data_IF_763276964894
#
_entry.id   IF_763276964894
#
_cell.length_a   1.000
_cell.length_b   1.000
_cell.length_c   1.000
_cell.angle_alpha   90.00
_cell.angle_beta   90.00
_cell.angle_gamma   90.00
#
_symmetry.space_group_name_H-M   'P 1'
#
loop_
_entity.id
_entity.type
_entity.pdbx_description
1 polymer ?
#
# COMPACT_ATOMS: atom_id res chain seq x y z
N UNK A 1 1.06 -5.54 14.82
CA UNK A 1 -0.20 -5.77 15.02
C UNK A 1 -1.39 -5.34 13.53
N UNK A 2 -0.84 -5.26 12.52
CA UNK A 2 -2.01 -4.70 11.67
C UNK A 2 -3.20 -6.11 11.65
N UNK A 3 -2.43 -7.49 11.21
CA UNK A 3 -2.77 -8.39 11.17
C UNK A 3 -3.82 -8.54 11.99
N UNK A 4 -3.56 -8.70 13.09
CA UNK A 4 -4.67 -9.01 14.43
C UNK A 4 -5.63 -7.67 14.21
N UNK A 5 -5.24 -6.74 13.68
CA UNK A 5 -6.72 -5.71 13.70
C UNK A 5 -7.58 -6.29 12.43
N UNK A 6 -6.96 -6.54 11.32
CA UNK A 6 -7.77 -6.94 9.95
C UNK A 6 -8.46 -8.19 10.14
N UNK A 7 -7.91 -8.93 10.75
CA UNK A 7 -8.73 -10.18 11.22
C UNK A 7 -9.66 -10.64 12.58
N UNK A 8 -9.65 -8.82 12.88
CA UNK A 8 -10.66 -8.46 14.47
C UNK A 8 -10.32 -9.47 16.01
N UNK A 9 -8.80 -9.82 15.53
CA UNK A 9 -8.35 -10.60 16.78
C UNK A 9 -8.17 -9.48 18.14
N UNK A 10 -8.12 -7.95 17.64
CA UNK A 10 -7.84 -7.14 18.63
C UNK A 10 -8.46 -6.22 17.76
N UNK A 11 -9.34 -5.73 19.41
CA UNK A 11 -10.10 -4.33 19.02
C UNK A 11 -9.25 -3.05 18.71
N UNK A 12 -9.42 -2.45 17.94
CA UNK A 12 -8.50 -1.25 17.58
C UNK A 12 -8.78 -0.06 18.75
N UNK A 13 -10.31 0.42 19.35
CA UNK A 13 -11.19 1.25 20.56
C UNK A 13 -10.03 0.42 21.81
N UNK A 14 -9.63 -1.06 21.67
CA UNK A 14 -9.34 -1.25 23.16
C UNK A 14 -7.46 -1.26 22.59
N UNK A 15 -7.13 -1.27 21.94
CA UNK A 15 -5.38 -0.51 21.87
C UNK A 15 -5.73 1.07 22.05
N UNK A 16 -6.14 1.46 21.57
CA UNK A 16 -6.67 3.13 21.55
C UNK A 16 -6.33 3.61 23.14
N UNK A 17 -6.83 3.30 23.57
CA UNK A 17 -7.33 3.14 25.37
C UNK A 17 -6.05 2.86 25.98
N UNK A 18 -5.48 1.74 25.27
CA UNK A 18 -4.40 1.17 26.28
C UNK A 18 -3.54 2.21 25.91
N UNK A 19 -3.11 2.65 24.95
CA UNK A 19 -1.79 3.90 24.48
C UNK A 19 -2.19 5.15 25.03
N UNK A 20 -3.25 5.22 24.99
CA UNK A 20 -3.97 6.78 25.57
C UNK A 20 -3.29 6.77 26.98
N UNK A 21 -3.98 5.48 27.77
CA UNK A 21 -3.31 5.19 29.32
C UNK A 21 -1.85 4.65 29.63
N UNK A 22 -1.10 4.78 28.63
CA UNK A 22 0.27 4.53 28.88
C UNK A 22 1.23 5.10 29.25
N UNK A 23 2.25 5.23 29.64
CA UNK A 23 3.31 6.22 30.29
C UNK A 23 4.24 6.41 29.34
N UNK A 24 4.41 6.50 27.82
CA UNK A 24 4.90 6.86 27.00
C UNK A 24 4.81 8.15 26.41
N UNK A 25 5.55 8.96 25.71
CA UNK A 25 5.40 10.24 25.53
C UNK A 25 4.46 10.67 24.50
N UNK A 26 3.69 12.29 24.67
CA UNK A 26 2.90 12.53 24.10
C UNK A 26 2.62 12.26 22.91
N UNK A 27 3.60 12.56 22.07
CA UNK A 27 4.31 12.92 20.57
C UNK A 27 4.16 11.17 20.25
N UNK A 28 4.59 10.50 20.92
CA UNK A 28 4.59 8.93 20.27
C UNK A 28 2.98 8.31 20.37
N UNK A 29 2.55 8.80 20.95
CA UNK A 29 0.72 8.34 20.96
C UNK A 29 0.50 9.49 20.36
N UNK A 30 0.15 10.47 20.13
CA UNK A 30 -0.44 10.83 18.95
C UNK A 30 0.25 10.43 17.56
N UNK A 31 1.23 10.05 17.35
CA UNK A 31 1.70 9.73 16.31
C UNK A 31 1.28 8.55 15.63
N UNK A 32 0.90 7.25 17.31
CA UNK A 32 0.36 5.88 16.90
C UNK A 32 -1.21 6.30 16.42
N UNK A 33 -2.08 7.15 17.38
CA UNK A 33 -3.16 6.95 17.52
C UNK A 33 -3.62 7.53 16.12
N UNK A 34 -3.22 8.81 15.35
CA UNK A 34 -3.29 9.02 13.85
C UNK A 34 -2.89 8.22 12.91
N UNK A 35 -2.19 7.22 12.70
CA UNK A 35 -1.89 5.69 11.90
C UNK A 35 -3.37 5.23 12.00
N UNK A 36 -3.04 4.67 13.54
CA UNK A 36 -4.29 3.56 13.80
C UNK A 36 -5.72 3.89 13.69
N UNK A 37 -6.12 5.35 13.86
CA UNK A 37 -7.40 6.01 13.79
C UNK A 37 -7.67 6.53 12.55
N UNK A 38 -6.86 7.76 12.00
CA UNK A 38 -7.13 8.86 11.53
C UNK A 38 -6.96 8.09 9.90
N UNK A 39 -5.21 7.16 9.92
CA UNK A 39 -5.33 6.71 8.37
C UNK A 39 -6.17 5.74 8.02
N UNK A 40 -6.49 4.80 8.86
CA UNK A 40 -7.16 3.67 9.11
C UNK A 40 -8.47 4.06 8.43
N UNK A 41 -9.08 5.08 9.07
CA UNK A 41 -10.66 5.30 9.04
C UNK A 41 -10.74 6.23 7.13
N UNK A 42 -9.75 6.97 7.07
CA UNK A 42 -9.34 7.53 5.52
C UNK A 42 -9.17 6.47 4.43
N UNK A 43 -8.87 4.96 4.69
CA UNK A 43 -8.84 3.89 4.34
C UNK A 43 -10.44 3.21 4.27
N UNK A 44 -10.81 2.93 5.24
CA UNK A 44 -12.20 2.37 5.47
C UNK A 44 -13.40 3.21 4.67
N UNK A 45 -13.25 4.59 4.71
CA UNK A 45 -14.21 5.38 3.93
C UNK A 45 -13.66 5.63 2.94
N UNK A 46 -12.55 5.58 1.88
CA UNK A 46 -12.29 5.57 0.21
C UNK A 46 -13.12 4.13 0.12
N UNK A 47 -12.37 3.04 0.54
CA UNK A 47 -12.88 1.92 0.30
C UNK A 47 -14.49 1.67 0.01
N UNK A 48 -15.39 2.54 1.05
CA UNK A 48 -16.77 2.56 1.09
C UNK A 48 -17.14 3.26 0.28
N UNK A 49 -16.69 4.65 0.00
CA UNK A 49 -17.42 5.59 -0.84
C UNK A 49 -16.98 5.56 -2.10
N UNK A 50 -15.76 5.05 -2.59
CA UNK A 50 -15.21 4.89 -3.90
C UNK A 50 -15.89 3.72 -4.43
N UNK A 51 -16.62 3.92 -5.33
CA UNK A 51 -17.06 2.11 -6.11
C UNK A 51 -16.21 1.78 -7.18
N UNK A 52 -15.07 2.70 -7.44
CA UNK A 52 -13.97 1.85 -8.03
C UNK A 52 -12.75 2.16 -7.53
N UNK A 53 -12.58 2.07 -6.26
CA UNK A 53 -11.72 1.62 -5.56
C UNK A 53 -10.11 0.95 -5.91
N UNK A 54 -10.73 -0.34 -6.27
CA UNK A 54 -9.86 -1.11 -6.96
C UNK A 54 -9.23 -0.94 -8.71
N UNK A 55 -9.93 -0.34 -8.98
CA UNK A 55 -9.88 0.16 -10.39
C UNK A 55 -9.02 1.59 -10.73
N UNK A 56 -8.36 1.22 -12.14
CA UNK A 56 -7.99 2.89 -12.43
C UNK A 56 -8.70 4.43 -12.84
N UNK A 57 -10.08 3.96 -12.99
CA UNK A 57 -11.06 5.03 -12.93
C UNK A 57 -11.24 5.61 -11.08
N UNK A 58 -10.80 5.24 -10.43
CA UNK A 58 -10.90 5.37 -8.87
C UNK A 58 -9.80 6.46 -8.22
N UNK A 59 -8.32 6.80 -9.41
CA UNK A 59 -7.49 7.71 -8.99
C UNK A 59 -8.16 8.97 -8.93
N UNK A 60 -8.06 9.80 -8.54
CA UNK A 60 -8.27 11.47 -8.62
C UNK A 60 -7.34 12.02 -9.77
N UNK A 61 -8.62 12.77 -10.37
CA UNK A 61 -8.24 13.35 -11.51
C UNK A 61 -6.87 13.87 -11.77
N UNK A 62 -6.23 14.13 -10.98
CA UNK A 62 -4.77 14.99 -10.92
C UNK A 62 -3.61 13.54 -11.07
N UNK A 63 -4.14 12.35 -10.85
CA UNK A 63 -3.50 11.20 -10.97
C UNK A 63 -3.41 10.83 -12.17
N UNK A 64 -4.66 11.03 -12.87
CA UNK A 64 -5.25 10.26 -13.87
C UNK A 64 -3.96 11.26 -15.37
N UNK A 65 -4.07 12.48 -15.08
CA UNK A 65 -3.89 13.55 -15.73
C UNK A 65 -2.30 12.72 -15.92
N UNK A 66 -1.45 12.79 -15.19
CA UNK A 66 -0.32 12.90 -14.97
C UNK A 66 0.02 11.33 -15.49
N UNK A 67 -0.32 10.38 -15.19
CA UNK A 67 -0.47 8.90 -15.38
C UNK A 67 -0.62 8.52 -17.20
N UNK A 68 -1.87 9.55 -17.28
CA UNK A 68 -2.13 9.18 -19.13
C UNK A 68 -0.68 10.27 -19.84
N UNK A 69 -0.22 11.33 -19.18
CA UNK A 69 0.67 12.62 -20.00
C UNK A 69 2.01 11.78 -20.03
N UNK A 70 2.48 10.56 -19.01
CA UNK A 70 3.65 9.89 -19.31
C UNK A 70 3.18 8.21 -19.33
N UNK A 71 2.29 8.06 -20.37
CA UNK A 71 1.76 6.67 -20.72
C UNK A 71 2.84 6.00 -21.43
N UNK A 72 3.60 7.09 -22.85
CA UNK A 72 3.77 6.37 -23.38
C UNK A 72 5.47 6.96 -23.50
N UNK A 73 5.74 7.46 -22.44
CA UNK A 73 7.41 7.21 -21.97
C UNK A 73 7.96 5.98 -22.26
N UNK A 74 9.32 5.94 -22.58
CA UNK A 74 10.06 4.68 -22.95
C UNK A 74 10.43 4.43 -21.64
N UNK A 75 10.68 3.07 -21.05
CA UNK A 75 10.61 2.19 -19.91
C UNK A 75 12.32 1.96 -20.21
N UNK A 76 13.19 1.69 -19.41
CA UNK A 76 14.11 0.75 -19.54
C UNK A 76 13.96 -0.27 -19.25
N UNK A 77 13.03 -0.74 -18.31
CA UNK A 77 12.75 -2.38 -17.83
C UNK A 77 11.35 -2.18 -17.97
N UNK A 78 10.76 -3.69 -18.56
CA UNK A 78 9.46 -3.76 -18.72
C UNK A 78 9.30 -5.34 -17.98
N UNK A 79 8.57 -5.70 -17.08
CA UNK A 79 8.06 -7.55 -16.83
C UNK A 79 7.09 -7.45 -16.36
N UNK A 80 6.80 -8.44 -16.52
CA UNK A 80 5.28 -8.92 -16.81
C UNK A 80 4.69 -9.99 -15.46
N UNK A 81 3.51 -9.28 -14.77
CA UNK A 81 2.88 -10.46 -13.31
C UNK A 81 3.47 -11.33 -13.05
N UNK A 82 4.05 -12.11 -13.25
CA UNK A 82 4.82 -13.56 -13.50
C UNK A 82 6.05 -13.18 -12.82
N UNK A 83 7.13 -12.13 -13.70
CA UNK A 83 8.43 -12.07 -12.97
C UNK A 83 8.70 -11.25 -11.98
N UNK A 84 7.42 -10.39 -11.77
CA UNK A 84 7.18 -9.78 -10.35
C UNK A 84 7.04 -10.65 -9.06
N UNK A 85 5.61 -11.57 -9.33
CA UNK A 85 5.64 -12.70 -8.18
C UNK A 85 6.58 -13.77 -8.14
N UNK A 86 7.71 -14.03 -8.83
CA UNK A 86 8.77 -15.09 -8.85
C UNK A 86 10.39 -14.12 -7.99
N UNK A 87 9.51 -12.70 -8.11
CA UNK A 87 11.19 -11.89 -8.15
C UNK A 87 12.32 -12.17 -8.65
N UNK A 88 11.95 -11.90 -9.91
CA UNK A 88 12.86 -12.23 -11.48
C UNK A 88 13.09 -10.37 -11.94
N UNK A 89 13.24 -9.53 -11.10
CA UNK A 89 14.09 -8.38 -11.59
C UNK A 89 15.14 -7.85 -11.64
N UNK A 90 15.53 -6.83 -12.22
CA UNK A 90 17.16 -6.62 -12.08
C UNK A 90 17.81 -5.91 -10.76
N UNK A 91 16.28 -5.94 -10.08
CA UNK A 91 16.47 -4.78 -8.45
C UNK A 91 16.77 -6.61 -7.51
N UNK A 92 17.83 -6.49 -6.86
CA UNK A 92 18.08 -7.14 -5.55
C UNK A 92 16.78 -6.78 -4.34
N UNK A 93 16.86 -5.37 -4.39
CA UNK A 93 16.42 -5.09 -2.94
C UNK A 93 14.64 -5.32 -3.07
N UNK A 94 14.00 -4.54 -4.88
CA UNK A 94 12.60 -5.31 -5.16
C UNK A 94 12.28 -6.68 -4.65
N UNK A 95 13.39 -7.32 -5.01
CA UNK A 95 13.09 -9.09 -5.53
C UNK A 95 13.28 -9.53 -3.54
N UNK A 96 14.25 -9.15 -3.14
CA UNK A 96 13.91 -9.80 -1.74
C UNK A 96 12.85 -9.17 -0.62
N UNK A 97 12.00 -7.58 -0.99
CA UNK A 97 11.06 -7.33 -0.76
C UNK A 97 9.93 -8.17 -0.82
N UNK A 98 9.55 -8.54 -1.91
CA UNK A 98 8.70 -9.22 -2.60
C UNK A 98 8.89 -11.09 -1.75
N UNK A 99 10.26 -11.07 -1.84
CA UNK A 99 10.61 -12.90 -1.12
C UNK A 99 10.39 -12.74 0.77
N UNK A 100 10.17 -11.79 1.32
CA UNK A 100 10.31 -11.16 2.55
C UNK A 100 8.59 -11.17 2.72
N UNK A 101 7.78 -10.72 1.65
CA UNK A 101 6.05 -10.73 1.44
C UNK A 101 5.59 -12.24 1.61
N UNK A 102 6.17 -13.07 0.33
CA UNK A 102 5.98 -14.18 0.39
C UNK A 102 6.24 -14.98 1.53
N UNK A 103 6.93 -15.10 2.23
CA UNK A 103 7.46 -15.96 2.77
C UNK A 103 7.03 -15.73 4.23
N UNK A 104 7.14 -13.98 4.79
CA UNK A 104 6.67 -13.59 6.50
C UNK A 104 4.96 -13.31 6.42
N UNK A 105 4.70 -13.03 5.03
CA UNK A 105 3.24 -12.48 4.74
C UNK A 105 2.98 -10.79 5.10
N UNK A 106 4.23 -10.07 4.81
CA UNK A 106 4.41 -9.38 5.27
C UNK A 106 5.99 -8.56 4.90
N UNK A 107 5.70 -7.13 4.29
CA UNK A 107 7.10 -6.11 4.49
C UNK A 107 7.20 -4.94 5.01
N UNK A 108 8.20 -4.41 5.39
CA UNK A 108 8.15 -3.31 6.03
C UNK A 108 7.63 -1.86 5.43
N UNK A 109 6.69 -1.17 5.96
CA UNK A 109 5.77 0.02 5.56
C UNK A 109 6.50 0.47 4.36
N UNK A 110 7.82 1.19 5.03
CA UNK A 110 8.85 1.51 3.37
C UNK A 110 9.11 1.51 2.45
N UNK A 111 9.05 -0.37 2.54
CA UNK A 111 9.63 -1.41 1.44
C UNK A 111 8.02 -1.68 0.51
N UNK A 112 6.93 -1.60 1.37
CA UNK A 112 5.96 -1.58 0.46
C UNK A 112 5.38 -0.16 -0.81
N UNK A 113 5.88 1.14 -0.12
CA UNK A 113 5.81 1.86 -0.60
C UNK A 113 7.01 1.69 -2.30
N UNK A 114 7.79 1.84 -2.00
CA UNK A 114 8.36 1.66 -2.80
C UNK A 114 8.61 0.44 -4.26
N UNK A 115 8.33 -0.62 -3.61
CA UNK A 115 7.57 -2.23 -3.90
C UNK A 115 6.35 -1.47 -5.19
N UNK A 116 5.45 -0.97 -4.67
CA UNK A 116 4.19 -0.45 -5.39
C UNK A 116 4.79 0.44 -6.31
N UNK A 117 5.85 1.46 -5.98
CA UNK A 117 6.31 2.50 -6.83
C UNK A 117 6.98 1.66 -8.29
N UNK A 118 8.09 0.61 -7.94
CA UNK A 118 8.72 0.06 -8.70
C UNK A 118 7.37 -0.90 -9.90
N UNK A 119 6.40 -1.32 -9.39
CA UNK A 119 5.76 -1.70 -10.34
C UNK A 119 5.02 -1.29 -11.30
N UNK A 120 4.54 0.64 -10.99
CA UNK A 120 3.90 1.07 -11.74
C UNK A 120 5.39 1.83 -12.77
N UNK A 121 6.44 1.75 -12.22
CA UNK A 121 7.76 2.19 -13.05
C UNK A 121 8.18 0.95 -14.33
N UNK A 122 7.90 0.04 -13.67
CA UNK A 122 8.68 -1.23 -14.58
C UNK A 122 7.22 -1.90 -15.51
N UNK A 123 6.12 -1.50 -14.89
CA UNK A 123 4.33 -2.17 -15.82
C UNK A 123 5.00 -1.83 -17.12
N UNK A 124 3.94 -2.34 -18.52
CA UNK A 124 3.60 -1.62 -19.55
C UNK A 124 2.45 -0.38 -19.61
N UNK A 125 1.42 -0.56 -18.84
CA UNK A 125 0.37 0.11 -18.40
C UNK A 125 0.13 0.63 -17.05
N UNK A 126 -0.09 1.92 -16.20
CA UNK A 126 -0.64 2.25 -14.87
C UNK A 126 -1.40 0.91 -14.46
N UNK A 127 -2.78 0.70 -15.88
CA UNK A 127 -4.10 -0.14 -15.44
C UNK A 127 -3.00 -1.43 -14.76
N UNK A 128 -2.35 -2.46 -15.56
CA UNK A 128 -1.41 -3.48 -15.53
C UNK A 128 -0.45 -3.16 -13.85
N UNK A 129 0.58 -2.37 -13.50
CA UNK A 129 0.69 -1.83 -12.48
C UNK A 129 -0.53 -2.19 -11.37
N UNK A 130 -1.44 -1.62 -11.68
CA UNK A 130 -2.47 -1.10 -10.39
C UNK A 130 -3.09 -2.92 -9.76
N UNK A 131 -3.40 -3.61 -11.00
CA UNK A 131 -3.85 -5.11 -11.14
C UNK A 131 -2.96 -5.97 -10.42
N UNK A 132 -1.31 -5.93 -11.04
CA UNK A 132 -0.52 -6.69 -10.28
C UNK A 132 -0.34 -6.14 -8.66
N UNK A 133 -0.11 -5.17 -8.56
CA UNK A 133 0.15 -4.75 -7.10
C UNK A 133 -1.12 -4.97 -6.49
N UNK A 134 -2.42 -5.04 -6.86
CA UNK A 134 -3.12 -5.26 -5.85
C UNK A 134 -3.16 -7.27 -5.91
N UNK A 135 -3.18 -7.79 -6.98
CA UNK A 135 -3.14 -9.15 -6.54
C UNK A 135 -2.00 -9.62 -6.27
N UNK A 136 -0.91 -9.41 -6.04
CA UNK A 136 0.78 -9.52 -5.18
C UNK A 136 0.47 -9.39 -3.71
N UNK A 137 -0.16 -8.23 -3.92
CA UNK A 137 -1.09 -7.70 -2.06
C UNK A 137 -1.83 -8.75 -1.66
N UNK A 138 -3.00 -8.77 -1.98
CA UNK A 138 -4.00 -9.23 -1.82
C UNK A 138 -3.78 -11.08 -1.60
N UNK A 139 -2.76 -11.73 -2.13
CA UNK A 139 -2.38 -13.43 -2.61
C UNK A 139 -1.26 -13.59 -1.50
N UNK A 140 -0.78 -12.25 -0.49
CA UNK A 140 0.65 -12.39 0.19
C UNK A 140 0.68 -11.75 1.34
N UNK A 141 0.18 -10.54 0.98
CA UNK A 141 0.02 -9.55 2.46
C UNK A 141 -1.22 -9.89 3.54
N UNK A 142 -1.06 -10.36 4.76
CA UNK A 142 -1.75 -11.08 5.66
C UNK A 142 -2.72 -9.97 5.89
N UNK A 143 -2.52 -8.67 5.97
CA UNK A 143 -2.87 -7.36 6.94
C UNK A 143 -3.06 -6.57 5.30
N UNK A 144 -3.38 -6.94 4.07
CA UNK A 144 -2.84 -5.95 2.57
C UNK A 144 -4.75 -5.63 2.42
N UNK A 145 -5.01 -6.42 2.89
CA UNK A 145 -6.71 -5.73 1.36
C UNK A 145 -6.90 -4.33 2.21
N UNK A 146 -7.15 -3.75 0.90
CA UNK A 146 -7.66 -1.98 1.06
C UNK A 146 -6.49 -0.52 1.80
N UNK A 147 -5.44 -1.58 2.10
CA UNK A 147 -4.17 -0.59 2.73
C UNK A 147 -3.43 -0.06 1.24
N UNK A 148 -3.50 -0.18 0.23
CA UNK A 148 -2.61 -0.12 -0.90
C UNK A 148 -2.63 0.99 -1.54
N UNK A 149 -4.36 1.65 -1.78
CA UNK A 149 -4.84 2.83 -1.87
C UNK A 149 -4.48 3.54 -1.57
N UNK A 150 -4.19 3.55 0.70
CA UNK A 150 -4.57 4.63 1.35
C UNK A 150 -2.82 5.54 0.93
N UNK A 151 -2.44 4.63 1.02
CA UNK A 151 -0.16 4.83 1.13
C UNK A 151 -0.24 6.16 -0.27
N UNK A 152 -0.46 6.05 -1.11
CA UNK A 152 -0.52 6.93 -2.16
C UNK A 152 -1.00 8.70 -1.87
N UNK A 153 -2.41 8.54 -1.38
CA UNK A 153 -2.95 9.30 -1.08
C UNK A 153 -2.57 10.56 -0.05
N UNK A 154 -2.03 9.45 0.99
CA UNK A 154 -1.81 10.21 2.39
C UNK A 154 0.09 11.00 2.31
N UNK A 155 0.97 10.57 1.60
CA UNK A 155 2.12 11.28 1.11
C UNK A 155 2.24 12.60 0.57
N UNK A 156 1.13 12.70 -0.12
CA UNK A 156 1.22 14.03 -0.96
C UNK A 156 0.29 15.06 -0.66
N UNK A 157 -0.27 14.96 0.43
CA UNK A 157 -0.87 15.95 1.57
C UNK A 157 0.11 17.26 2.02
N UNK A 158 1.54 16.68 2.52
CA UNK A 158 2.45 17.43 3.15
C UNK A 158 3.23 18.32 2.17
N UNK A 159 3.27 18.90 1.16
CA UNK A 159 3.56 20.20 1.06
C UNK A 159 3.15 21.24 1.04
#
# INVERSE_FOLDING_TARGET
MSPFFHYGHIAPQRVALEIKNSNLPPEDKDAYLEEMIVRRELADNFCHYEKNYDQFEGFHAWAHKTLNEHRNDEREFVYSPEEFEYSETHDDLWNAAQDEMKIKGKMHGFMRMYWAKKILEWSPSPEIAQQTAIELNDKYQIDGSCLLYTSDAADEGGS
#
